data_IF_284692739023
#
_entry.id   IF_284692739023
#
_cell.length_a   1.000
_cell.length_b   1.000
_cell.length_c   1.000
_cell.angle_alpha   90.00
_cell.angle_beta   90.00
_cell.angle_gamma   90.00
#
_symmetry.space_group_name_H-M   'P 1'
#
loop_
_entity.id
_entity.type
_entity.pdbx_description
1 polymer ?
#
# COMPACT_ATOMS: atom_id res chain seq x y z
N UNK A 1 7.55 16.41 -6.84
CA UNK A 1 7.65 15.35 -6.36
C UNK A 1 6.59 14.28 -6.39
N UNK A 2 5.45 14.85 -5.86
CA UNK A 2 4.17 13.64 -5.67
C UNK A 2 3.70 12.85 -7.49
N UNK A 3 4.07 13.81 -8.35
CA UNK A 3 4.27 13.89 -10.08
C UNK A 3 4.41 12.89 -10.64
N UNK A 4 6.14 12.93 -9.73
CA UNK A 4 7.69 11.60 -9.93
C UNK A 4 6.79 10.27 -9.23
N UNK A 5 6.61 10.03 -8.33
CA UNK A 5 6.50 9.40 -7.22
C UNK A 5 4.91 8.21 -7.91
N UNK A 6 4.18 8.93 -8.78
CA UNK A 6 3.00 8.78 -9.51
C UNK A 6 3.30 7.77 -10.32
N UNK A 7 4.43 8.29 -11.41
CA UNK A 7 5.44 7.79 -12.80
C UNK A 7 5.97 6.37 -12.35
N UNK A 8 6.65 6.25 -11.24
CA UNK A 8 7.57 5.44 -10.88
C UNK A 8 6.45 4.14 -10.36
N UNK A 9 5.11 4.63 -9.55
CA UNK A 9 4.27 3.78 -9.33
C UNK A 9 2.64 3.71 -9.82
N UNK A 10 3.26 3.90 -11.10
CA UNK A 10 1.86 3.93 -12.25
C UNK A 10 1.69 2.50 -12.22
N UNK A 11 2.12 1.58 -12.58
CA UNK A 11 1.75 0.35 -12.54
C UNK A 11 1.11 -0.37 -11.75
N UNK A 12 0.95 0.00 -10.68
CA UNK A 12 0.06 -0.01 -9.59
C UNK A 12 -1.02 0.81 -9.34
N UNK A 13 -0.95 2.18 -9.37
CA UNK A 13 -1.99 3.34 -9.17
C UNK A 13 -2.77 3.12 -10.54
N UNK A 14 -2.80 3.03 -11.80
CA UNK A 14 -3.41 2.73 -12.77
C UNK A 14 -4.63 1.35 -12.89
N UNK A 15 -3.74 0.70 -12.46
CA UNK A 15 -5.19 -0.51 -12.28
C UNK A 15 -5.93 0.16 -11.24
N UNK A 16 -5.95 0.34 -10.48
CA UNK A 16 -6.41 0.89 -8.98
C UNK A 16 -7.24 2.09 -9.32
N UNK A 17 -6.79 3.19 -10.35
CA UNK A 17 -7.77 4.26 -10.67
C UNK A 17 -8.27 4.70 -11.90
N UNK A 18 -8.08 3.22 -12.69
CA UNK A 18 -8.61 3.35 -14.26
C UNK A 18 -10.05 2.56 -13.64
N UNK A 19 -11.20 3.69 -14.42
CA UNK A 19 -12.74 3.61 -14.22
C UNK A 19 -13.34 4.73 -14.00
N UNK A 20 -14.60 4.75 -14.29
CA UNK A 20 -15.77 5.35 -13.86
C UNK A 20 -16.92 5.06 -13.11
N UNK A 21 -16.24 4.16 -12.42
CA UNK A 21 -17.50 3.59 -11.67
C UNK A 21 -17.70 4.13 -10.56
N UNK A 22 -18.96 4.76 -9.92
CA UNK A 22 -19.95 5.21 -8.72
C UNK A 22 -18.49 4.47 -7.19
N UNK A 23 -17.76 5.56 -6.37
CA UNK A 23 -17.34 5.07 -5.48
C UNK A 23 -17.50 5.52 -4.42
N UNK A 24 -18.05 4.93 -2.64
CA UNK A 24 -17.88 5.59 -1.86
C UNK A 24 -16.67 5.56 -0.80
N UNK A 25 -16.17 6.96 -1.28
CA UNK A 25 -14.74 7.30 -0.14
C UNK A 25 -15.23 7.75 1.63
N UNK A 26 -14.59 6.99 2.01
CA UNK A 26 -14.21 7.92 3.63
C UNK A 26 -12.67 7.76 4.08
N UNK A 27 -12.94 8.90 4.93
CA UNK A 27 -11.30 9.11 5.06
C UNK A 27 -10.47 8.26 5.77
N UNK A 28 -11.62 7.87 6.48
CA UNK A 28 -10.94 6.22 7.63
C UNK A 28 -10.30 5.20 6.37
N UNK A 29 -10.70 5.00 5.63
CA UNK A 29 -10.23 3.83 4.96
C UNK A 29 -8.87 4.21 4.65
N UNK A 30 -8.50 5.40 4.04
CA UNK A 30 -7.49 5.80 3.83
C UNK A 30 -6.69 6.02 4.80
N UNK A 31 -6.65 6.53 6.10
CA UNK A 31 -6.14 6.19 7.60
C UNK A 31 -5.57 4.59 8.20
N UNK A 32 -6.75 4.04 7.91
CA UNK A 32 -6.39 2.50 8.21
C UNK A 32 -5.29 2.00 7.39
N UNK A 33 -5.54 1.82 5.98
CA UNK A 33 -4.62 1.62 5.12
C UNK A 33 -2.96 1.84 5.33
N UNK A 34 -2.96 3.90 5.66
CA UNK A 34 -1.64 3.84 5.91
C UNK A 34 -1.01 3.49 7.31
N UNK A 35 -1.79 3.44 8.25
CA UNK A 35 -1.78 2.74 9.68
C UNK A 35 -1.37 1.20 9.39
N UNK A 36 -1.95 0.63 8.73
CA UNK A 36 -2.07 -0.79 8.68
C UNK A 36 -0.38 -1.40 7.81
N UNK A 37 -0.33 -0.40 6.69
CA UNK A 37 1.35 -0.64 5.90
C UNK A 37 2.33 -0.18 6.89
N UNK A 38 2.00 0.82 7.99
CA UNK A 38 3.16 0.91 9.03
C UNK A 38 3.20 -0.31 9.46
N UNK A 39 1.97 -0.57 10.31
CA UNK A 39 2.18 -2.18 10.70
C UNK A 39 3.01 -3.25 10.40
N UNK A 40 2.91 -3.62 8.74
CA UNK A 40 3.22 -4.06 7.74
C UNK A 40 5.07 -3.70 7.98
N UNK A 41 5.58 -2.59 7.82
CA UNK A 41 6.73 -2.30 7.60
C UNK A 41 7.51 -2.84 8.97
N UNK A 42 6.79 -2.08 10.01
CA UNK A 42 7.56 -2.26 11.70
C UNK A 42 7.93 -3.89 11.19
N UNK A 43 7.02 -5.18 10.93
CA UNK A 43 7.14 -6.31 11.42
C UNK A 43 8.29 -6.54 10.14
N UNK A 44 8.36 -6.02 9.15
CA UNK A 44 9.31 -6.46 7.89
C UNK A 44 10.45 -6.03 8.46
N UNK A 45 10.70 -5.31 9.27
CA UNK A 45 11.68 -4.63 9.42
C UNK A 45 11.85 -5.16 11.01
N UNK A 46 11.22 -5.62 11.58
CA UNK A 46 11.80 -6.68 12.92
C UNK A 46 12.09 -8.08 12.41
N UNK A 47 11.56 -8.36 11.66
CA UNK A 47 11.82 -10.10 11.22
C UNK A 47 13.22 -9.69 10.57
N UNK A 48 13.65 -8.53 10.26
CA UNK A 48 15.15 -9.01 8.85
C UNK A 48 16.26 -8.44 10.01
N UNK A 49 16.35 -7.65 11.19
CA UNK A 49 17.19 -7.59 11.92
C UNK A 49 17.29 -8.48 13.09
N UNK A 50 16.34 -8.70 14.10
CA UNK A 50 16.04 -10.28 14.69
C UNK A 50 16.79 -11.33 14.22
N UNK A 51 16.03 -11.63 12.90
CA UNK A 51 16.39 -12.97 12.36
C UNK A 51 17.18 -13.04 10.97
N UNK A 52 17.89 -12.72 10.50
CA UNK A 52 18.59 -12.27 9.69
C UNK A 52 19.33 -14.32 9.37
N UNK A 53 18.44 -15.12 9.00
CA UNK A 53 18.65 -16.16 8.22
C UNK A 53 17.89 -16.20 6.85
N UNK A 54 18.02 -16.80 6.40
CA UNK A 54 17.31 -17.17 4.48
C UNK A 54 16.25 -17.33 4.70
N UNK A 55 15.50 -18.40 5.72
CA UNK A 55 13.84 -18.45 5.84
C UNK A 55 13.40 -17.48 6.32
N UNK A 56 13.84 -16.10 7.03
CA UNK A 56 12.82 -15.23 6.91
C UNK A 56 13.14 -14.28 5.97
N UNK A 57 13.53 -14.60 5.03
CA UNK A 57 13.76 -13.05 3.65
C UNK A 57 12.03 -13.61 3.48
N UNK A 58 11.42 -14.79 3.59
CA UNK A 58 9.98 -14.39 2.67
C UNK A 58 9.13 -13.89 3.37
N UNK A 59 8.91 -13.56 4.58
CA UNK A 59 7.94 -12.98 5.14
C UNK A 59 8.47 -11.34 5.16
N UNK A 60 9.66 -11.31 5.06
CA UNK A 60 10.26 -9.87 5.00
C UNK A 60 9.42 -9.34 3.83
N UNK A 61 9.70 -9.73 2.23
CA UNK A 61 9.82 -9.47 1.40
C UNK A 61 8.24 -9.71 0.77
N UNK A 62 7.26 -9.85 1.40
CA UNK A 62 6.06 -9.96 1.37
C UNK A 62 5.17 -9.10 2.35
N UNK A 63 5.76 -9.19 3.09
CA UNK A 63 5.05 -7.75 4.03
C UNK A 63 5.89 -6.44 3.57
N UNK A 64 6.94 -6.47 3.19
CA UNK A 64 7.48 -5.53 2.94
C UNK A 64 7.33 -4.72 1.59
N UNK A 65 6.50 -5.69 0.92
CA UNK A 65 5.86 -5.31 -0.55
C UNK A 65 4.75 -4.76 -0.79
N UNK A 66 4.03 -6.12 0.59
CA UNK A 66 2.68 -4.88 0.71
C UNK A 66 2.55 -4.17 1.76
N UNK A 67 3.55 -3.72 2.63
CA UNK A 67 3.53 -2.37 3.39
C UNK A 67 3.71 -1.11 1.96
N UNK A 68 4.80 -1.29 0.93
CA UNK A 68 5.00 -0.34 -0.07
C UNK A 68 3.90 -0.35 -0.48
N UNK A 69 3.14 -0.90 -0.78
CA UNK A 69 1.69 -1.14 -2.32
C UNK A 69 0.96 -0.45 -1.40
N UNK A 70 0.75 -0.54 0.08
CA UNK A 70 -0.25 0.13 1.04
C UNK A 70 -0.22 1.56 0.99
N UNK A 71 1.68 1.98 1.15
CA UNK A 71 1.86 3.38 1.71
C UNK A 71 1.61 4.29 0.11
N UNK A 72 1.95 3.54 -0.97
CA UNK A 72 1.87 4.30 -2.37
C UNK A 72 0.51 4.68 -2.64
N UNK A 73 -0.06 3.60 -2.19
CA UNK A 73 -1.64 3.83 -2.35
C UNK A 73 -2.77 4.62 -1.83
N UNK A 74 -2.06 4.75 -0.14
CA UNK A 74 -2.83 5.23 0.89
C UNK A 74 -2.01 7.21 0.81
N UNK A 75 -0.67 7.16 0.46
CA UNK A 75 -0.19 8.50 0.23
C UNK A 75 -0.64 9.45 -0.55
N UNK A 76 -0.24 8.52 -1.68
CA UNK A 76 0.00 9.40 -3.31
C UNK A 76 -1.26 8.68 -3.83
N UNK A 77 -1.87 7.68 -3.91
CA UNK A 77 -3.27 7.60 -5.16
C UNK A 77 -4.22 8.25 -4.54
N UNK A 78 -5.15 8.43 -5.74
CA UNK A 78 -6.44 9.16 -5.72
C UNK A 78 -7.55 8.35 -4.88
N UNK A 79 -8.37 9.38 -4.36
CA UNK A 79 -9.31 8.59 -3.41
C UNK A 79 -10.24 7.07 -3.90
N UNK A 80 -10.19 7.32 -5.13
CA UNK A 80 -10.95 5.76 -5.79
C UNK A 80 -9.98 4.85 -5.51
N UNK A 81 -8.82 4.96 -5.87
CA UNK A 81 -7.76 3.94 -5.42
C UNK A 81 -7.84 2.92 -4.05
N UNK A 82 -8.40 3.87 -3.27
CA UNK A 82 -8.65 4.02 -1.50
C UNK A 82 -10.00 3.05 -1.75
N UNK A 83 -10.92 3.95 -2.34
CA UNK A 83 -12.06 3.24 -2.22
C UNK A 83 -12.09 1.84 -2.68
N UNK A 84 -11.56 1.57 -4.30
CA UNK A 84 -11.54 -0.12 -4.60
C UNK A 84 -10.43 -1.32 -4.07
N UNK A 85 -9.83 -0.59 -2.94
CA UNK A 85 -8.97 -1.75 -2.38
C UNK A 85 -9.85 -2.02 -1.23
N UNK A 86 -10.82 -1.06 -0.33
CA UNK A 86 -11.37 -1.42 0.62
C UNK A 86 -12.93 -1.91 -0.19
N UNK A 87 -13.03 -2.04 -1.70
CA UNK A 87 -14.18 -3.01 -2.51
C UNK A 87 -15.42 -2.48 -1.95
N UNK A 88 -15.10 -0.85 -2.15
CA UNK A 88 -16.43 0.26 -1.52
C UNK A 88 -17.14 1.03 -2.85
N UNK A 89 -17.85 0.06 -3.70
CA UNK A 89 -18.65 0.61 -4.68
C UNK A 89 -19.56 1.07 -4.09
#
# INVERSE_FOLDING_TARGET
MRAVIRSIFSPILKPLESGNEPYIYKRSHRIILVTVSGLFAILASLSFFLAPSIDYLFPVIVFGAVSLCGFVVGAVGEDIAVARIWGSK
#
